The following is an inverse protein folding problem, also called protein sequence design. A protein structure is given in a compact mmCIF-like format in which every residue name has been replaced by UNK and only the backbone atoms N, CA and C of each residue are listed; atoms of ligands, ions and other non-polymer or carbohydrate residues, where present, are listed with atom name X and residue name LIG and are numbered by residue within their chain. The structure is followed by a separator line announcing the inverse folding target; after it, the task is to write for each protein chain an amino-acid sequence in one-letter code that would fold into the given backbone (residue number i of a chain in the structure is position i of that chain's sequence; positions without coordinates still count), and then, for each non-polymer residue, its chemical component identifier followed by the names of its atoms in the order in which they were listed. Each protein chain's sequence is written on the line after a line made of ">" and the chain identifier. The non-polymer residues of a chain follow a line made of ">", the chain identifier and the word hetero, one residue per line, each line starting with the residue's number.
data_IF_527146990292
#
_entry.id   IF_527146990292
#
_cell.length_a   1.000
_cell.length_b   1.000
_cell.length_c   1.000
_cell.angle_alpha   90.00
_cell.angle_beta   90.00
_cell.angle_gamma   90.00
#
_symmetry.space_group_name_H-M   'P 1'
#
loop_
_entity.id
_entity.type
_entity.pdbx_description
1 polymer ?
#
# COMPACT_ATOMS: atom_id res chain seq x y z
N UNK A 1 4.33 -73.51 41.35
CA UNK A 1 2.84 -73.06 40.35
C UNK A 1 3.40 -71.90 39.48
N UNK A 2 3.19 -72.09 38.37
CA UNK A 2 3.14 -70.51 37.59
C UNK A 2 3.67 -69.64 37.88
N UNK A 3 4.49 -68.11 37.26
CA UNK A 3 4.39 -68.25 35.51
C UNK A 3 5.44 -67.31 35.45
N UNK A 4 6.79 -67.19 34.15
CA UNK A 4 6.67 -66.10 33.53
C UNK A 4 7.06 -64.62 34.23
N UNK A 5 8.68 -64.36 33.91
CA UNK A 5 9.04 -63.67 32.54
C UNK A 5 9.18 -62.56 32.66
N UNK A 6 10.04 -61.59 33.01
CA UNK A 6 11.26 -61.03 32.06
C UNK A 6 10.80 -59.86 31.13
N UNK A 7 11.27 -59.18 30.77
CA UNK A 7 11.24 -57.41 29.93
C UNK A 7 10.80 -56.75 30.70
N UNK A 8 11.99 -55.40 30.42
CA UNK A 8 12.76 -55.12 29.91
C UNK A 8 12.17 -54.21 28.64
N UNK A 9 12.25 -53.36 28.39
CA UNK A 9 12.39 -52.32 27.43
C UNK A 9 11.41 -50.98 27.46
N UNK A 10 12.71 -49.77 27.17
CA UNK A 10 12.01 -48.86 26.97
C UNK A 10 11.45 -48.64 25.72
N UNK A 11 10.23 -47.46 25.37
CA UNK A 11 10.38 -46.51 24.54
C UNK A 11 10.17 -44.80 24.60
N UNK A 12 11.09 -44.17 24.22
CA UNK A 12 10.75 -42.81 23.88
C UNK A 12 9.45 -42.36 22.95
N UNK A 13 8.77 -41.32 23.87
CA UNK A 13 7.68 -40.77 22.83
C UNK A 13 8.14 -39.33 22.66
N UNK A 14 8.67 -38.92 21.96
CA UNK A 14 8.41 -37.47 21.37
C UNK A 14 6.99 -37.27 21.50
N UNK A 15 6.84 -36.69 21.50
CA UNK A 15 5.68 -35.86 21.51
C UNK A 15 5.87 -35.01 20.45
N UNK A 16 5.39 -35.82 19.28
CA UNK A 16 4.91 -35.05 18.00
C UNK A 16 3.87 -34.47 17.81
N UNK A 17 3.46 -33.56 18.24
CA UNK A 17 2.57 -32.59 18.09
C UNK A 17 2.04 -32.65 15.94
N UNK A 18 1.12 -33.95 15.94
CA UNK A 18 0.47 -33.67 14.51
C UNK A 18 -0.41 -32.95 14.70
N UNK A 19 -0.39 -31.55 13.84
CA UNK A 19 -0.99 -30.70 13.77
C UNK A 19 -2.13 -31.16 12.13
N UNK A 20 -3.27 -31.26 12.47
CA UNK A 20 -4.59 -31.38 11.60
C UNK A 20 -4.32 -30.38 10.52
N UNK A 21 -4.94 -30.43 9.08
CA UNK A 21 -4.79 -29.48 8.22
C UNK A 21 -5.36 -28.66 8.53
N UNK A 22 -6.19 -28.48 8.95
CA UNK A 22 -7.19 -27.08 9.67
C UNK A 22 -6.08 -26.10 10.45
N UNK A 23 -5.95 -26.89 11.24
CA UNK A 23 -4.80 -26.30 12.44
C UNK A 23 -3.49 -25.65 11.69
N UNK A 24 -3.06 -26.55 10.91
CA UNK A 24 -2.36 -26.05 10.16
C UNK A 24 -2.20 -24.55 9.07
N UNK A 25 -3.55 -24.73 8.70
CA UNK A 25 -3.89 -23.24 7.96
C UNK A 25 -4.47 -22.31 8.66
N UNK A 26 -4.92 -22.32 9.43
CA UNK A 26 -4.79 -21.23 10.97
C UNK A 26 -3.87 -21.29 11.49
N UNK A 27 -2.44 -21.81 11.62
CA UNK A 27 -1.43 -21.11 12.29
C UNK A 27 -0.58 -20.63 11.74
N UNK A 28 -0.61 -20.53 9.94
CA UNK A 28 -0.54 -19.93 8.78
C UNK A 28 -1.03 -18.40 8.71
N UNK A 29 -2.42 -18.52 9.18
CA UNK A 29 -3.05 -17.18 8.75
C UNK A 29 -2.46 -16.56 9.95
N UNK A 30 -2.56 -16.91 10.77
CA UNK A 30 -2.27 -16.27 12.28
C UNK A 30 -0.49 -15.79 12.10
N UNK A 31 0.19 -16.93 11.82
CA UNK A 31 1.72 -16.51 11.77
C UNK A 31 1.75 -15.29 10.21
N UNK A 32 0.66 -15.23 9.24
CA UNK A 32 1.18 -13.93 8.26
C UNK A 32 0.30 -12.79 9.08
N UNK A 33 -0.66 -13.27 9.64
CA UNK A 33 -1.28 -11.72 10.40
C UNK A 33 -0.20 -11.34 11.56
N UNK A 34 0.47 -12.16 12.19
CA UNK A 34 1.46 -11.29 12.96
C UNK A 34 2.67 -11.03 12.00
N UNK A 35 2.92 -11.66 11.12
CA UNK A 35 4.19 -10.95 10.22
C UNK A 35 3.66 -9.55 9.82
N UNK A 36 2.60 -9.46 9.14
CA UNK A 36 2.05 -8.09 8.68
C UNK A 36 2.10 -6.83 9.98
N UNK A 37 2.26 -7.55 11.36
CA UNK A 37 2.04 -6.62 12.56
C UNK A 37 3.37 -6.58 13.34
N UNK A 38 4.47 -7.37 12.81
CA UNK A 38 5.73 -7.64 13.40
C UNK A 38 6.47 -6.47 12.74
N UNK A 39 6.88 -5.15 14.08
CA UNK A 39 8.07 -4.09 13.82
C UNK A 39 9.20 -4.96 12.59
N UNK A 40 9.58 -4.02 11.81
CA UNK A 40 10.90 -4.48 10.78
C UNK A 40 11.91 -4.73 11.72
N UNK A 41 12.55 -5.23 11.94
CA UNK A 41 13.68 -5.31 12.69
C UNK A 41 14.81 -4.31 11.74
N UNK A 42 14.93 -3.63 12.33
CA UNK A 42 15.72 -2.20 11.34
C UNK A 42 17.31 -2.56 11.58
N UNK A 43 17.57 -3.69 12.34
CA UNK A 43 19.48 -3.75 12.29
C UNK A 43 19.72 -4.91 10.91
N UNK A 44 19.05 -5.23 10.26
CA UNK A 44 19.56 -6.30 9.01
C UNK A 44 20.41 -5.60 7.73
N UNK A 45 21.19 -6.43 7.21
CA UNK A 45 21.65 -6.04 5.97
C UNK A 45 20.80 -5.64 4.72
N UNK A 46 20.74 -5.25 3.80
CA UNK A 46 19.93 -4.71 2.91
C UNK A 46 19.16 -5.82 2.13
N UNK A 47 20.16 -7.25 1.95
CA UNK A 47 20.05 -8.41 0.97
C UNK A 47 18.84 -9.34 2.04
N UNK A 48 18.86 -9.08 3.40
CA UNK A 48 17.67 -9.75 4.63
C UNK A 48 16.86 -8.71 4.79
N UNK A 49 16.41 -7.77 4.85
CA UNK A 49 15.81 -7.20 4.34
C UNK A 49 14.76 -7.26 3.15
N UNK A 50 15.17 -7.07 2.16
CA UNK A 50 15.02 -7.70 0.46
C UNK A 50 14.16 -9.10 0.77
N UNK A 51 15.09 -10.28 1.36
CA UNK A 51 14.84 -10.96 1.28
C UNK A 51 12.96 -10.93 2.10
N UNK A 52 13.17 -10.71 3.23
CA UNK A 52 11.75 -10.46 4.14
C UNK A 52 10.96 -9.77 3.35
N UNK A 53 11.34 -8.78 2.56
CA UNK A 53 9.97 -8.18 2.20
C UNK A 53 9.57 -8.81 1.15
N UNK A 54 10.59 -9.63 -0.21
CA UNK A 54 9.98 -10.65 -0.93
C UNK A 54 9.15 -11.92 -0.35
N UNK A 55 9.33 -12.24 0.57
CA UNK A 55 8.98 -13.30 1.23
C UNK A 55 7.37 -12.73 2.04
N UNK A 56 7.21 -11.71 1.99
CA UNK A 56 5.70 -11.11 2.82
C UNK A 56 5.10 -10.56 1.27
N UNK A 57 5.70 -10.45 0.35
CA UNK A 57 5.02 -9.89 -1.19
C UNK A 57 4.92 -11.48 -1.58
N UNK A 58 5.15 -12.60 -1.44
CA UNK A 58 5.25 -13.69 -1.86
C UNK A 58 5.94 -14.15 -2.89
N UNK A 59 7.39 -12.87 -3.47
CA UNK A 59 7.94 -12.76 -4.87
C UNK A 59 9.53 -13.93 -4.46
N UNK A 60 9.94 -14.57 -5.75
CA UNK A 60 11.15 -15.02 -5.40
C UNK A 60 12.49 -13.86 -5.37
N UNK A 61 13.25 -13.85 -4.66
CA UNK A 61 13.78 -13.39 -4.25
C UNK A 61 15.49 -13.83 -5.24
N UNK A 62 16.00 -13.47 -5.86
CA UNK A 62 17.34 -13.33 -6.83
C UNK A 62 18.05 -12.42 -6.34
N UNK A 63 19.35 -12.82 -5.94
CA UNK A 63 20.79 -12.27 -5.87
C UNK A 63 21.91 -12.21 -7.13
N UNK A 64 21.93 -11.13 -7.56
CA UNK A 64 22.88 -10.98 -8.89
C UNK A 64 24.36 -10.43 -8.21
N UNK A 65 25.35 -10.11 -9.10
CA UNK A 65 26.19 -9.06 -8.50
C UNK A 65 25.85 -7.52 -9.33
N UNK A 66 25.88 -6.98 -8.23
CA UNK A 66 25.08 -5.41 -8.66
C UNK A 66 23.73 -5.10 -7.87
N UNK A 67 22.83 -5.90 -8.12
CA UNK A 67 21.60 -5.80 -8.08
C UNK A 67 20.71 -6.70 -7.53
N UNK A 68 19.82 -6.59 -7.01
CA UNK A 68 18.68 -7.81 -6.58
C UNK A 68 17.52 -7.69 -6.78
N UNK A 69 16.48 -8.59 -7.09
CA UNK A 69 15.61 -8.46 -8.23
C UNK A 69 14.27 -9.43 -7.28
N UNK A 70 13.02 -9.19 -6.85
CA UNK A 70 12.21 -9.71 -6.60
C UNK A 70 11.19 -9.83 -7.02
N UNK A 71 10.60 -10.85 -7.63
CA UNK A 71 9.66 -11.37 -8.63
C UNK A 71 8.68 -12.04 -8.65
N UNK A 72 7.33 -11.91 -8.52
CA UNK A 72 5.81 -12.67 -8.60
C UNK A 72 5.46 -12.54 -10.24
N UNK A 73 3.91 -12.98 -10.23
CA UNK A 73 3.41 -12.75 -11.08
C UNK A 73 2.71 -11.25 -11.47
N UNK A 74 2.52 -10.94 -10.68
CA UNK A 74 1.82 -9.74 -10.20
C UNK A 74 3.03 -8.08 -10.12
N UNK A 75 4.14 -8.70 -9.21
CA UNK A 75 5.23 -7.52 -9.40
C UNK A 75 6.56 -7.86 -9.65
N UNK A 76 7.65 -6.74 -10.27
CA UNK A 76 8.87 -7.22 -10.36
C UNK A 76 9.70 -5.85 -9.60
N UNK A 77 10.60 -6.25 -8.72
CA UNK A 77 10.93 -4.91 -7.69
C UNK A 77 12.61 -5.55 -8.21
N UNK A 78 13.59 -4.39 -9.20
CA UNK A 78 14.44 -4.64 -9.15
C UNK A 78 15.30 -3.55 -8.29
N UNK A 79 16.62 -3.90 -7.63
CA UNK A 79 17.36 -2.41 -6.78
C UNK A 79 18.76 -2.96 -7.08
N UNK A 80 19.02 -1.77 -7.71
CA UNK A 80 20.62 -1.68 -8.00
C UNK A 80 21.37 -0.84 -6.72
N UNK A 81 22.81 -1.86 -6.93
CA UNK A 81 23.53 -1.41 -5.40
C UNK A 81 25.00 -1.16 -5.93
N UNK A 82 25.53 0.24 -5.87
CA UNK A 82 27.05 0.12 -6.18
C UNK A 82 27.53 0.61 -4.55
N UNK A 83 28.81 -0.15 -4.63
CA UNK A 83 29.15 -0.35 -3.26
C UNK A 83 27.90 -1.02 -2.08
N UNK A 84 27.95 0.41 -0.84
CA UNK A 84 26.67 -0.18 0.08
C UNK A 84 25.78 0.96 0.17
N UNK A 85 25.67 1.43 -1.40
CA UNK A 85 24.44 2.56 -1.38
C UNK A 85 23.17 2.27 -2.69
N UNK A 86 22.14 2.34 -2.32
CA UNK A 86 21.35 1.81 -3.53
C UNK A 86 21.61 2.90 -4.85
N UNK A 87 21.72 2.61 -5.49
CA UNK A 87 22.13 3.61 -7.09
C UNK A 87 20.58 3.47 -7.96
N UNK A 88 20.09 2.78 -7.82
CA UNK A 88 18.48 2.63 -8.69
C UNK A 88 17.50 1.45 -8.13
N UNK A 89 16.32 2.17 -8.25
CA UNK A 89 15.23 1.11 -8.24
C UNK A 89 14.42 0.84 -9.26
N UNK A 90 13.80 -0.50 -9.67
CA UNK A 90 13.05 0.00 -10.72
C UNK A 90 11.54 -1.31 -10.64
N UNK A 91 10.73 -0.83 -10.43
CA UNK A 91 9.39 -1.31 -10.55
C UNK A 91 8.11 -1.62 -11.78
N UNK A 92 8.33 -3.19 -12.17
CA UNK A 92 6.78 -2.90 -12.74
C UNK A 92 5.73 -3.99 -11.94
N UNK A 93 4.36 -3.54 -12.61
CA UNK A 93 3.38 -4.39 -11.90
C UNK A 93 2.26 -4.42 -12.97
N UNK A 94 1.79 -5.46 -12.61
CA UNK A 94 0.97 -6.93 -13.79
C UNK A 94 1.45 -6.70 -14.56
N UNK A 95 2.86 -6.90 -15.16
CA UNK A 95 3.44 -7.28 -16.44
C UNK A 95 3.90 -5.94 -17.35
N UNK A 96 3.25 -4.85 -16.76
CA UNK A 96 3.40 -3.58 -17.13
C UNK A 96 5.21 -3.53 -17.59
N UNK A 97 5.68 -2.61 -18.58
CA UNK A 97 6.90 -1.92 -18.50
C UNK A 97 7.94 -1.59 -17.06
N UNK A 98 8.57 -2.04 -16.80
CA UNK A 98 9.72 -1.61 -15.39
C UNK A 98 9.61 0.26 -15.72
N UNK A 99 9.14 0.96 -14.35
CA UNK A 99 9.45 2.34 -14.25
C UNK A 99 10.42 2.41 -13.61
N UNK A 100 11.10 3.58 -13.10
CA UNK A 100 11.99 3.80 -12.13
C UNK A 100 11.79 4.78 -10.93
N UNK A 101 11.81 3.53 -9.64
CA UNK A 101 11.03 3.52 -8.25
C UNK A 101 11.80 4.90 -7.62
N UNK A 102 11.51 6.09 -7.81
CA UNK A 102 12.52 7.30 -7.13
C UNK A 102 11.86 7.11 -5.71
N UNK A 103 10.42 7.40 -5.26
CA UNK A 103 9.95 7.16 -4.13
C UNK A 103 10.71 6.31 -3.39
N UNK A 104 10.88 4.74 -3.59
CA UNK A 104 11.11 3.21 -3.55
C UNK A 104 12.54 3.26 -2.90
N UNK A 105 13.05 3.74 -3.72
CA UNK A 105 14.39 3.76 -3.91
C UNK A 105 14.70 5.16 -2.50
N UNK A 106 14.28 6.27 -2.12
CA UNK A 106 14.89 6.93 -0.83
C UNK A 106 13.86 5.69 0.10
N UNK A 107 12.78 5.46 -0.10
CA UNK A 107 12.72 4.73 0.96
C UNK A 107 13.63 3.79 2.13
N UNK A 108 14.36 2.57 0.83
CA UNK A 108 14.86 1.58 0.80
C UNK A 108 16.71 2.24 1.62
N UNK A 109 16.94 3.87 1.14
CA UNK A 109 17.76 4.16 1.88
C UNK A 109 17.47 5.17 3.15
N UNK A 110 16.37 5.24 3.20
CA UNK A 110 16.08 5.61 4.92
C UNK A 110 15.27 4.19 5.72
N UNK A 111 15.87 3.53 5.19
CA UNK A 111 15.63 2.04 6.01
C UNK A 111 14.11 1.78 6.69
N UNK A 112 13.06 2.36 5.86
CA UNK A 112 11.57 2.23 6.03
C UNK A 112 10.77 1.51 5.31
N UNK A 113 11.18 0.22 5.69
CA UNK A 113 10.71 -0.99 5.66
C UNK A 113 9.20 -1.36 5.72
N UNK A 114 8.43 -0.51 6.98
CA UNK A 114 7.29 -0.97 7.12
C UNK A 114 6.50 0.30 6.19
N UNK A 115 6.66 1.19 5.87
CA UNK A 115 6.29 1.65 4.90
C UNK A 115 6.44 1.24 3.43
N UNK A 116 7.71 1.10 3.39
CA UNK A 116 7.86 0.05 1.79
C UNK A 116 6.84 -1.00 1.64
N UNK A 117 6.39 -1.69 2.87
CA UNK A 117 5.97 -3.26 3.01
C UNK A 117 4.20 -2.49 2.50
N UNK A 118 3.93 -1.61 3.70
CA UNK A 118 2.69 -1.35 3.38
C UNK A 118 2.22 -0.59 2.08
N UNK A 119 3.16 0.18 1.21
CA UNK A 119 3.36 0.95 0.08
C UNK A 119 2.78 -0.04 -1.23
N UNK A 120 3.66 -1.12 -1.54
CA UNK A 120 3.14 -2.20 -2.31
C UNK A 120 2.25 -2.91 -2.15
N UNK A 121 2.46 -3.77 -0.40
CA UNK A 121 1.15 -3.98 -0.48
C UNK A 121 -0.35 -3.32 -0.65
N UNK A 122 -0.51 -1.99 -0.58
CA UNK A 122 -1.58 -1.32 -0.94
C UNK A 122 -1.29 -1.30 -2.64
N UNK A 123 -0.31 -1.21 -3.29
CA UNK A 123 -0.47 -1.51 -4.73
C UNK A 123 -0.66 -2.69 -5.31
N UNK A 124 -0.34 -3.86 -4.84
CA UNK A 124 -1.32 -5.31 -4.90
C UNK A 124 -2.49 -5.25 -5.34
N UNK A 125 -3.47 -4.40 -4.18
CA UNK A 125 -4.85 -4.54 -4.31
C UNK A 125 -5.34 -3.91 -4.86
N UNK A 126 -4.13 -3.10 -5.79
CA UNK A 126 -5.35 -1.92 -6.47
C UNK A 126 -6.29 -2.86 -7.58
N UNK A 127 -5.91 -4.28 -7.73
CA UNK A 127 -6.68 -4.94 -8.89
C UNK A 127 -7.50 -6.29 -8.44
N UNK A 128 -8.38 -6.93 -8.20
CA UNK A 128 -8.88 -8.30 -7.81
C UNK A 128 -7.90 -9.07 -8.44
N UNK A 129 -7.50 -10.02 -7.42
CA UNK A 129 -6.67 -11.16 -8.16
C UNK A 129 -6.93 -12.22 -8.45
N UNK A 130 -8.38 -12.07 -9.44
CA UNK A 130 -9.15 -12.94 -9.65
C UNK A 130 -8.69 -12.60 -11.14
N UNK A 131 -8.35 -11.50 -11.43
CA UNK A 131 -8.26 -11.15 -13.09
C UNK A 131 -6.50 -12.01 -13.80
N UNK A 132 -7.31 -12.10 -14.90
CA UNK A 132 -6.09 -12.59 -15.93
C UNK A 132 -5.19 -11.27 -16.04
N UNK A 133 -3.85 -11.66 -16.71
CA UNK A 133 -3.00 -10.46 -16.92
C UNK A 133 -2.92 -9.61 -17.72
N UNK A 134 -4.10 -9.74 -18.66
CA UNK A 134 -4.59 -8.87 -19.92
C UNK A 134 -5.47 -7.88 -19.13
N UNK A 135 -6.38 -8.62 -18.97
CA UNK A 135 -7.54 -8.32 -18.40
C UNK A 135 -6.99 -6.93 -16.70
N UNK A 136 -5.85 -7.44 -15.77
CA UNK A 136 -4.73 -6.57 -15.26
C UNK A 136 -4.45 -5.12 -16.10
N UNK A 137 -4.15 -5.62 -17.18
CA UNK A 137 -2.96 -4.47 -18.10
C UNK A 137 -4.64 -3.48 -18.45
N UNK A 138 -5.10 -3.84 -18.67
CA UNK A 138 -6.61 -2.92 -19.25
C UNK A 138 -6.97 -2.21 -18.19
N UNK A 139 -7.21 -2.48 -16.80
CA UNK A 139 -7.73 -2.03 -15.95
C UNK A 139 -6.53 -0.95 -15.32
N UNK A 140 -5.17 -1.26 -15.23
CA UNK A 140 -4.36 -0.33 -15.42
C UNK A 140 -4.33 1.34 -15.93
N UNK A 141 -4.64 0.97 -17.35
CA UNK A 141 -5.20 1.72 -18.06
C UNK A 141 -5.99 2.61 -18.37
N UNK A 142 -7.15 1.90 -17.67
CA UNK A 142 -8.39 2.15 -16.92
C UNK A 142 -8.01 3.30 -15.97
N UNK A 143 -7.29 3.26 -14.90
CA UNK A 143 -6.85 3.61 -14.03
C UNK A 143 -6.17 4.90 -14.42
N UNK A 144 -4.98 5.09 -15.22
CA UNK A 144 -4.13 5.98 -15.76
C UNK A 144 -5.20 7.04 -16.51
N UNK A 145 -6.61 6.78 -16.91
CA UNK A 145 -7.31 7.21 -17.95
C UNK A 145 -7.64 8.83 -17.06
N UNK A 146 -8.52 7.70 -15.34
CA UNK A 146 -9.28 7.91 -14.67
C UNK A 146 -8.75 9.33 -13.57
N UNK A 147 -7.42 9.06 -13.52
CA UNK A 147 -6.58 9.77 -13.01
C UNK A 147 -6.07 10.75 -13.20
N UNK A 148 -5.57 10.48 -15.28
CA UNK A 148 -5.69 12.09 -15.69
C UNK A 148 -7.06 12.80 -15.62
N UNK A 149 -7.59 12.54 -15.85
CA UNK A 149 -8.89 13.13 -16.02
C UNK A 149 -9.29 13.82 -14.51
N UNK A 150 -8.78 13.13 -13.28
CA UNK A 150 -9.06 13.83 -12.16
C UNK A 150 -8.05 14.88 -11.97
N UNK A 151 -7.03 14.57 -12.33
CA UNK A 151 -5.86 15.51 -12.87
C UNK A 151 -6.14 16.76 -13.12
N UNK A 152 -6.93 16.55 -14.32
CA UNK A 152 -7.64 17.64 -15.26
C UNK A 152 -8.66 17.85 -15.05
N UNK A 153 -9.67 17.25 -14.62
CA UNK A 153 -10.93 17.80 -13.86
C UNK A 153 -10.82 19.41 -13.43
N UNK A 154 -11.01 20.12 -14.02
CA UNK A 154 -11.50 21.51 -13.31
C UNK A 154 -12.85 21.65 -12.82
N UNK A 155 -13.52 21.53 -12.09
CA UNK A 155 -14.33 21.96 -11.76
C UNK A 155 -14.60 23.60 -12.21
N UNK A 156 -15.74 23.85 -12.63
CA UNK A 156 -16.33 25.13 -12.49
C UNK A 156 -17.33 25.37 -11.31
N UNK A 157 -16.66 26.06 -10.04
CA UNK A 157 -16.81 26.19 -8.67
C UNK A 157 -18.66 26.65 -9.27
N UNK A 158 -19.53 25.84 -9.00
CA UNK A 158 -21.15 25.89 -8.94
C UNK A 158 -21.26 26.69 -8.02
N UNK A 159 -21.93 28.46 -8.40
CA UNK A 159 -22.12 29.02 -7.50
C UNK A 159 -23.09 29.20 -6.26
N UNK A 160 -22.95 29.23 -5.55
CA UNK A 160 -23.94 29.89 -4.02
C UNK A 160 -23.29 29.70 -3.25
N UNK A 161 -23.06 31.75 -2.87
CA UNK A 161 -23.26 32.62 -2.42
C UNK A 161 -23.24 33.46 -2.65
N UNK A 162 -24.02 34.76 -3.23
CA UNK A 162 -23.85 36.39 -3.90
C UNK A 162 -23.99 36.68 -4.70
N UNK A 163 -25.21 36.34 -5.57
CA UNK A 163 -26.25 37.51 -6.23
C UNK A 163 -25.80 38.63 -5.62
N UNK A 164 -24.60 39.35 -6.00
CA UNK A 164 -24.86 40.91 -6.10
C UNK A 164 -23.21 41.88 -6.34
N UNK A 165 -22.36 41.03 -7.02
CA UNK A 165 -21.41 42.20 -7.29
C UNK A 165 -20.83 41.26 -8.95
N UNK A 166 -20.93 42.03 -9.64
CA UNK A 166 -20.77 41.99 -11.38
C UNK A 166 -18.82 42.46 -10.95
N UNK A 167 -17.92 41.86 -10.62
CA UNK A 167 -16.08 42.05 -10.82
C UNK A 167 -15.63 40.99 -11.55
N UNK A 168 -15.02 41.38 -12.81
CA UNK A 168 -14.12 40.40 -13.59
C UNK A 168 -13.19 39.48 -12.55
N UNK A 169 -13.40 38.37 -13.07
CA UNK A 169 -13.22 36.86 -12.12
C UNK A 169 -12.65 36.05 -13.64
N UNK A 170 -11.65 36.12 -13.55
CA UNK A 170 -11.04 35.23 -15.01
C UNK A 170 -10.80 34.24 -14.32
N UNK A 171 -12.16 33.25 -13.91
CA UNK A 171 -11.89 31.76 -13.08
C UNK A 171 -10.71 30.89 -14.03
N UNK A 172 -9.68 31.36 -13.89
CA UNK A 172 -8.92 29.64 -13.87
C UNK A 172 -9.15 28.40 -13.54
N UNK A 173 -9.92 27.85 -13.89
CA UNK A 173 -10.56 26.68 -13.52
C UNK A 173 -9.17 25.43 -12.84
N UNK A 174 -9.23 25.75 -11.85
CA UNK A 174 -7.92 25.12 -10.73
C UNK A 174 -8.18 23.31 -10.90
N UNK A 175 -7.49 22.46 -10.95
CA UNK A 175 -7.76 21.22 -11.18
C UNK A 175 -8.69 21.38 -9.56
N UNK A 176 -8.76 19.42 -9.59
CA UNK A 176 -9.39 19.26 -8.36
C UNK A 176 -8.55 18.95 -7.21
N UNK A 177 -7.10 18.26 -7.79
CA UNK A 177 -6.03 17.84 -6.92
C UNK A 177 -5.58 19.03 -6.29
N UNK A 178 -5.90 20.08 -6.78
CA UNK A 178 -5.04 21.50 -6.34
C UNK A 178 -5.86 22.18 -5.38
N UNK A 179 -7.28 21.72 -5.96
CA UNK A 179 -8.57 22.85 -5.20
C UNK A 179 -8.66 21.76 -3.57
N UNK A 180 -8.38 20.13 -3.52
CA UNK A 180 -8.48 19.57 -2.64
C UNK A 180 -7.30 19.51 -2.12
N UNK A 181 -6.25 19.88 -2.08
CA UNK A 181 -4.47 20.01 -1.57
C UNK A 181 -4.57 21.54 -1.09
N UNK A 182 -5.25 22.37 -1.66
CA UNK A 182 -5.43 23.99 -0.88
C UNK A 182 -6.83 23.82 -0.02
N UNK A 183 -7.52 22.94 0.10
CA UNK A 183 -8.52 22.59 0.70
C UNK A 183 -7.87 22.53 2.35
N UNK A 184 -8.52 22.92 3.59
CA UNK A 184 -8.29 22.22 5.17
C UNK A 184 -8.35 20.88 5.56
N UNK A 185 -9.63 19.87 4.88
CA UNK A 185 -9.89 18.94 5.19
C UNK A 185 -9.61 17.65 4.56
N UNK A 186 -9.04 17.93 3.07
CA UNK A 186 -8.73 16.81 2.51
C UNK A 186 -7.18 17.22 2.39
N UNK A 187 -6.39 15.71 1.62
CA UNK A 187 -5.02 15.96 0.68
C UNK A 187 -5.23 14.40 -0.09
N UNK A 188 -5.02 14.63 -1.40
CA UNK A 188 -5.08 14.09 -2.85
C UNK A 188 -3.80 14.30 -2.72
N UNK A 189 -3.20 12.73 -2.73
CA UNK A 189 -2.17 12.33 -3.36
C UNK A 189 -1.94 11.48 -4.44
N UNK A 190 -1.60 11.89 -5.98
CA UNK A 190 -1.89 11.17 -7.50
C UNK A 190 -1.23 9.67 -6.86
N UNK A 191 -1.26 9.16 -8.19
CA UNK A 191 -0.61 7.81 -7.76
C UNK A 191 1.15 7.68 -7.84
N UNK A 192 1.95 6.93 -7.69
CA UNK A 192 3.02 7.08 -8.15
C UNK A 192 3.86 6.16 -9.15
N UNK A 193 4.86 5.28 -9.05
CA UNK A 193 5.00 4.21 -9.32
C UNK A 193 4.76 3.40 -8.28
N UNK A 194 5.31 3.53 -6.74
CA UNK A 194 4.99 2.69 -5.81
C UNK A 194 3.75 2.74 -4.96
N UNK A 195 2.86 3.90 -4.84
CA UNK A 195 2.05 3.91 -4.13
C UNK A 195 0.27 4.42 -4.84
N UNK A 196 -0.78 4.23 -4.71
CA UNK A 196 -1.91 4.01 -5.40
C UNK A 196 -1.98 5.54 -5.20
N UNK A 197 -3.13 6.02 -6.15
CA UNK A 197 -4.08 7.72 -5.91
C UNK A 197 -5.10 7.43 -4.72
N UNK A 198 -4.73 8.44 -3.49
CA UNK A 198 -5.34 8.04 -2.06
C UNK A 198 -5.77 9.77 -2.20
N UNK A 199 -6.71 10.04 -1.39
CA UNK A 199 -7.38 11.02 -1.02
C UNK A 199 -7.85 10.72 0.29
N UNK A 200 -7.13 11.23 1.54
CA UNK A 200 -6.70 11.53 2.85
C UNK A 200 -8.36 12.29 3.30
N UNK A 201 -9.02 12.26 3.73
CA UNK A 201 -10.52 13.01 4.34
C UNK A 201 -10.17 13.06 5.95
N UNK A 202 -10.10 14.53 6.18
CA UNK A 202 -9.51 14.57 7.71
C UNK A 202 -11.14 14.32 7.91
N UNK A 203 -11.30 13.64 8.83
CA UNK A 203 -12.97 13.72 9.28
C UNK A 203 -12.93 13.89 10.72
N UNK A 204 -11.72 14.47 11.36
CA UNK A 204 -12.12 14.95 12.62
C UNK A 204 -11.25 16.48 12.69
N UNK A 205 -11.97 18.00 12.35
CA UNK A 205 -11.56 19.18 13.37
C UNK A 205 -10.96 19.20 14.28
N UNK A 206 -11.56 18.23 15.35
CA UNK A 206 -11.05 18.46 16.20
C UNK A 206 -9.56 17.72 16.73
N UNK A 207 -8.86 17.13 15.96
CA UNK A 207 -7.51 16.55 16.03
C UNK A 207 -6.84 17.71 15.46
N UNK A 208 -7.40 18.84 14.54
CA UNK A 208 -6.54 19.86 13.80
C UNK A 208 -6.60 21.21 13.98
N UNK A 209 -7.82 21.52 15.00
CA UNK A 209 -8.31 22.37 15.47
C UNK A 209 -7.95 22.73 16.72
N UNK A 210 -6.87 24.14 17.26
CA UNK A 210 -6.38 24.35 18.29
C UNK A 210 -7.54 25.50 18.81
N UNK A 211 -8.88 24.83 20.01
CA UNK A 211 -9.72 25.71 20.23
C UNK A 211 -9.46 26.75 20.86
N UNK A 212 -7.70 26.89 21.30
CA UNK A 212 -7.39 28.11 21.89
C UNK A 212 -6.87 29.36 21.59
N UNK A 213 -6.22 28.78 20.15
CA UNK A 213 -5.32 29.43 19.35
C UNK A 213 -6.71 29.99 17.50
N UNK A 214 -7.86 29.57 17.89
CA UNK A 214 -8.54 29.63 16.60
C UNK A 214 -7.93 29.02 15.18
N UNK A 215 -6.19 28.21 15.21
CA UNK A 215 -6.25 28.03 13.79
C UNK A 215 -6.10 26.37 14.02
N UNK A 216 -5.76 26.36 12.43
CA UNK A 216 -5.57 24.42 12.35
C UNK A 216 -3.95 24.43 12.63
N UNK A 217 -4.02 23.46 13.22
CA UNK A 217 -2.49 22.53 13.43
C UNK A 217 -1.96 22.35 11.90
N UNK A 218 -0.39 23.16 11.59
CA UNK A 218 -0.01 22.80 10.28
C UNK A 218 0.50 21.17 10.24
N UNK A 219 -0.31 20.58 9.62
CA UNK A 219 -0.31 18.89 9.46
C UNK A 219 0.73 18.75 8.74
N UNK A 220 2.23 18.11 9.69
CA UNK A 220 3.37 17.29 8.59
C UNK A 220 2.85 16.30 7.94
N UNK A 221 3.19 16.21 6.22
CA UNK A 221 2.76 15.27 5.94
C UNK A 221 3.26 14.01 5.96
N UNK A 222 4.80 14.20 6.92
CA UNK A 222 5.38 12.94 7.37
C UNK A 222 4.09 12.34 8.22
N UNK A 223 3.25 12.84 9.80
CA UNK A 223 2.48 12.39 9.94
C UNK A 223 1.29 11.54 9.48
N UNK A 224 1.20 12.36 8.23
CA UNK A 224 -0.34 11.50 7.40
C UNK A 224 0.31 10.17 7.08
N UNK A 225 1.40 10.10 6.33
CA UNK A 225 2.02 9.14 5.92
C UNK A 225 2.21 8.29 6.81
N UNK A 226 2.88 8.29 8.28
CA UNK A 226 3.25 7.40 9.25
C UNK A 226 1.95 6.97 9.62
N UNK A 227 0.71 7.45 9.55
CA UNK A 227 -0.71 7.07 10.28
C UNK A 227 -1.70 5.69 9.46
N UNK A 228 -1.57 4.91 10.42
CA UNK A 228 -2.57 3.94 9.84
C UNK A 228 -4.33 4.27 10.49
N UNK A 229 -4.51 5.43 10.96
CA UNK A 229 -5.44 6.26 11.17
C UNK A 229 -6.48 6.81 10.44
N UNK A 230 -6.08 7.55 9.81
CA UNK A 230 -6.75 8.75 8.47
C UNK A 230 -8.06 7.93 7.48
N UNK A 231 -8.99 7.98 8.02
CA UNK A 231 -9.98 7.89 6.66
C UNK A 231 -9.21 8.32 5.48
N UNK A 232 -9.31 7.12 4.39
CA UNK A 232 -8.77 7.79 2.75
C UNK A 232 -9.71 6.85 2.14
N UNK A 233 -9.84 7.52 0.84
CA UNK A 233 -10.89 6.88 -0.40
C UNK A 233 -9.63 6.45 -1.20
N UNK A 234 -9.31 5.16 -2.13
CA UNK A 234 -8.07 4.81 -2.40
C UNK A 234 -9.15 4.42 -3.94
N UNK A 235 -8.54 5.37 -5.26
CA UNK A 235 -8.86 4.56 -6.64
C UNK A 235 -8.13 3.17 -6.32
N UNK A 236 -9.84 1.94 -6.93
CA UNK A 236 -9.23 0.62 -7.16
C UNK A 236 -10.24 0.01 -7.97
N UNK A 237 -9.88 -0.85 -8.89
CA UNK A 237 -11.20 -1.79 -9.36
C UNK A 237 -11.53 -2.74 -8.38
N UNK A 238 -12.44 -3.03 -8.36
CA UNK A 238 -13.33 -3.80 -7.48
C UNK A 238 -13.97 -5.17 -8.24
N UNK A 239 -14.45 -6.42 -8.28
CA UNK A 239 -15.08 -6.96 -8.67
C UNK A 239 -16.47 -7.34 -8.54
N UNK A 240 -17.28 -6.48 -7.67
CA UNK A 240 -18.62 -6.68 -7.13
C UNK A 240 -19.36 -5.07 -7.57
N UNK A 241 -20.51 -5.44 -8.05
CA UNK A 241 -21.46 -3.86 -8.28
C UNK A 241 -21.18 -3.16 -7.20
N UNK A 242 -20.64 -1.84 -7.48
CA UNK A 242 -20.16 -0.99 -6.46
C UNK A 242 -21.77 -0.95 -5.70
N UNK A 243 -21.75 -0.70 -4.36
CA UNK A 243 -22.35 -0.63 -3.26
C UNK A 243 -22.36 1.14 -4.13
N UNK A 244 -24.24 1.28 -4.37
CA UNK A 244 -24.81 2.58 -5.03
C UNK A 244 -24.41 3.63 -3.67
N UNK A 245 -23.44 4.04 -3.84
CA UNK A 245 -23.40 5.68 -2.85
C UNK A 245 -24.43 6.49 -2.54
N UNK A 246 -25.57 6.29 -3.96
CA UNK A 246 -26.29 7.32 -4.04
C UNK A 246 -27.28 6.67 -4.78
N UNK A 247 -28.16 6.47 -3.93
CA UNK A 247 -29.28 5.82 -4.16
C UNK A 247 -30.35 7.10 -5.56
N UNK A 248 -30.49 5.64 -6.50
CA UNK A 248 -31.02 6.66 -7.74
C UNK A 248 -32.72 6.65 -7.50
N UNK A 249 -33.00 7.07 -6.44
CA UNK A 249 -34.19 7.30 -5.90
C UNK A 249 -34.74 9.17 -5.91
N UNK A 250 -36.05 8.69 -7.38
CA UNK A 250 -36.54 9.82 -7.72
C UNK A 250 -37.25 11.44 -7.06
#
# INVERSE_FOLDING_TARGET
>A
MNRDSSIMLSFDQEKRIVLDADDREDVQNALSDLRKHMPADESGDLATHLRNLADNLSCDFQVHPGYFKLKSAEVSIEVAVEGTQVSACTVSWFGERPVEATALKKLIAENRWGTIHNTLSAMLRLLPTTLSREEKCLCMRCLDLLEKDLLNASMHSLELIDKDLIINSSSTSIPLVDKINGGMLGLCQPRTESSPFIIHLIAEPSIFFDVQSGTFLNVDEQAINDGLLLPCARLSVVASPTPQLFSDAP
#
